data_IF_138900352964
#
_entry.id   IF_138900352964
#
_cell.length_a   1.000
_cell.length_b   1.000
_cell.length_c   1.000
_cell.angle_alpha   90.00
_cell.angle_beta   90.00
_cell.angle_gamma   90.00
#
_symmetry.space_group_name_H-M   'P 1'
#
loop_
_entity.id
_entity.type
_entity.pdbx_description
1 polymer ?
#
# COMPACT_ATOMS: atom_id res chain seq x y z
N UNK A 1 -19.95 -7.93 -24.30
CA UNK A 1 -19.18 -6.69 -24.46
C UNK A 1 -18.56 -6.92 -21.94
N UNK A 2 -17.47 -6.65 -22.47
CA UNK A 2 -16.62 -7.54 -21.27
C UNK A 2 -16.12 -5.83 -20.80
N UNK A 3 -16.56 -5.00 -19.22
CA UNK A 3 -15.97 -4.10 -18.46
C UNK A 3 -14.44 -4.44 -17.89
N UNK A 4 -13.51 -3.93 -18.45
CA UNK A 4 -12.54 -4.10 -17.99
C UNK A 4 -12.09 -3.13 -17.07
N UNK A 5 -11.62 -3.14 -15.53
CA UNK A 5 -11.07 -1.63 -14.93
C UNK A 5 -9.62 -2.13 -15.07
N UNK A 6 -8.74 -1.10 -14.80
CA UNK A 6 -7.29 -1.02 -14.83
C UNK A 6 -7.16 -0.20 -13.74
N UNK A 7 -5.79 -0.52 -12.92
CA UNK A 7 -5.43 0.08 -12.06
C UNK A 7 -3.92 0.83 -12.26
N UNK A 8 -3.33 1.39 -10.98
CA UNK A 8 -2.24 2.20 -11.47
C UNK A 8 -1.12 1.53 -11.72
N UNK A 9 -0.80 2.05 -12.99
CA UNK A 9 0.37 1.23 -13.60
C UNK A 9 0.05 0.02 -14.86
N UNK A 10 -1.64 -0.36 -14.81
CA UNK A 10 -2.03 -0.84 -15.89
C UNK A 10 -2.31 -0.35 -17.36
N UNK A 11 -2.46 -1.34 -18.21
CA UNK A 11 -3.08 -0.73 -18.98
C UNK A 11 -4.22 -1.81 -19.89
N UNK A 12 -4.93 -1.74 -20.77
CA UNK A 12 -5.55 -2.59 -21.63
C UNK A 12 -5.97 -1.83 -23.05
N UNK A 13 -6.36 -2.74 -23.96
CA UNK A 13 -6.17 -2.51 -25.42
C UNK A 13 -7.59 -3.95 -25.67
N UNK A 14 -8.21 -3.24 -26.70
CA UNK A 14 -9.62 -4.13 -27.16
C UNK A 14 -10.06 -3.56 -28.53
N UNK A 15 -11.10 -3.81 -28.92
CA UNK A 15 -12.11 -3.72 -29.99
C UNK A 15 -13.28 -3.63 -29.48
N UNK A 16 -14.11 -3.08 -30.04
CA UNK A 16 -15.51 -2.60 -30.03
C UNK A 16 -16.32 -4.64 -29.51
N UNK A 17 -17.00 -4.43 -28.53
CA UNK A 17 -17.67 -3.52 -27.66
C UNK A 17 -17.60 -4.05 -26.55
N UNK A 18 -15.89 -3.71 -26.12
CA UNK A 18 -15.25 -3.55 -24.81
C UNK A 18 -15.40 -2.19 -23.91
N UNK A 19 -15.85 -2.19 -22.76
CA UNK A 19 -15.71 -0.52 -22.04
C UNK A 19 -14.35 -0.97 -20.99
N UNK A 20 -13.65 0.23 -20.94
CA UNK A 20 -12.42 0.45 -20.41
C UNK A 20 -13.10 1.25 -19.24
N UNK A 21 -12.26 1.42 -17.61
CA UNK A 21 -12.70 2.15 -16.79
C UNK A 21 -11.72 1.82 -16.20
N UNK A 22 -10.96 3.34 -15.36
CA UNK A 22 -10.25 3.23 -14.36
C UNK A 22 -10.55 4.81 -13.21
N UNK A 23 -10.28 4.61 -12.47
CA UNK A 23 -9.99 6.06 -10.99
C UNK A 23 -8.80 6.56 -11.04
N UNK A 24 -8.88 7.79 -10.95
CA UNK A 24 -7.95 8.52 -11.17
C UNK A 24 -7.58 9.70 -10.29
N UNK A 25 -6.67 10.06 -9.52
CA UNK A 25 -6.37 11.23 -8.26
C UNK A 25 -4.92 11.74 -9.40
N UNK A 26 -4.11 12.14 -8.33
CA UNK A 26 -2.23 12.56 -9.11
C UNK A 26 -1.85 11.90 -10.25
N UNK A 27 -2.76 10.63 -10.50
CA UNK A 27 -2.38 10.31 -11.80
C UNK A 27 -2.79 10.15 -12.85
N UNK A 28 -3.03 9.87 -14.01
CA UNK A 28 -3.45 10.14 -15.13
C UNK A 28 -4.12 9.37 -16.45
N UNK A 29 -5.09 9.13 -16.59
CA UNK A 29 -5.97 7.98 -17.99
C UNK A 29 -5.37 8.56 -18.19
N UNK A 30 -5.03 7.71 -19.69
CA UNK A 30 -5.00 8.24 -21.21
C UNK A 30 -6.15 7.10 -21.70
N UNK A 31 -6.83 7.58 -22.81
CA UNK A 31 -7.47 6.76 -23.50
C UNK A 31 -6.98 7.19 -25.24
N UNK A 32 -6.79 6.21 -25.96
CA UNK A 32 -6.02 6.08 -27.01
C UNK A 32 -7.36 5.41 -28.18
N UNK A 33 -7.71 6.30 -28.98
CA UNK A 33 -8.75 5.31 -29.62
C UNK A 33 -8.54 5.54 -31.58
N UNK A 34 -8.54 4.75 -32.04
CA UNK A 34 -9.09 4.94 -33.58
C UNK A 34 -10.80 4.54 -33.59
N UNK A 35 -11.42 5.52 -34.03
CA UNK A 35 -12.92 5.18 -34.41
C UNK A 35 -13.44 4.62 -35.93
N UNK A 36 -12.21 4.65 -36.69
CA UNK A 36 -12.37 3.90 -38.06
C UNK A 36 -12.70 2.59 -37.99
N UNK A 37 -11.33 1.89 -37.29
CA UNK A 37 -11.28 0.55 -36.95
C UNK A 37 -11.81 0.29 -35.72
N UNK A 38 -12.27 0.72 -35.17
CA UNK A 38 -13.00 0.67 -33.40
C UNK A 38 -12.16 -0.09 -32.00
N UNK A 39 -10.68 0.39 -32.34
CA UNK A 39 -9.95 -0.36 -31.95
C UNK A 39 -9.55 1.10 -30.49
N UNK A 40 -9.07 0.83 -29.31
CA UNK A 40 -8.85 1.70 -28.26
C UNK A 40 -7.95 0.44 -27.27
N UNK A 41 -7.12 1.68 -26.15
CA UNK A 41 -6.67 1.32 -25.29
C UNK A 41 -6.63 2.63 -24.26
N UNK A 42 -7.02 1.79 -23.22
CA UNK A 42 -6.73 2.94 -21.84
C UNK A 42 -5.20 2.35 -21.12
N UNK A 43 -4.82 3.77 -20.63
CA UNK A 43 -3.54 3.65 -19.84
C UNK A 43 -4.13 4.34 -18.88
N UNK A 44 -3.29 3.98 -17.33
CA UNK A 44 -3.29 4.60 -15.97
C UNK A 44 -1.79 4.69 -15.21
N UNK A 45 -1.49 6.27 -16.11
CA UNK A 45 0.29 6.30 -16.17
C UNK A 45 0.42 6.83 -14.39
N UNK A 46 1.14 6.62 -13.51
CA UNK A 46 1.53 7.02 -11.93
C UNK A 46 2.37 8.17 -12.26
N UNK A 47 3.56 8.25 -12.86
CA UNK A 47 4.72 9.29 -13.37
C UNK A 47 5.05 9.38 -14.67
N UNK A 48 6.05 10.17 -14.93
CA UNK A 48 6.31 10.94 -16.15
C UNK A 48 7.33 10.37 -16.56
N UNK A 49 8.46 9.65 -15.17
CA UNK A 49 9.62 8.89 -15.96
C UNK A 49 10.14 8.03 -14.69
N UNK A 50 10.42 7.40 -15.21
CA UNK A 50 10.92 6.35 -14.29
C UNK A 50 12.84 5.61 -14.22
N UNK A 51 13.13 5.39 -13.57
CA UNK A 51 14.93 4.98 -13.70
C UNK A 51 14.66 3.60 -14.68
N UNK A 52 15.79 3.50 -15.27
CA UNK A 52 16.16 2.31 -16.38
C UNK A 52 15.35 1.20 -15.46
N UNK A 53 15.54 0.71 -14.40
CA UNK A 53 14.91 -0.70 -13.83
C UNK A 53 13.87 -0.88 -13.77
N UNK A 54 13.22 0.28 -13.09
CA UNK A 54 11.98 0.22 -13.14
C UNK A 54 10.81 0.39 -14.06
N UNK A 55 11.43 1.06 -15.22
CA UNK A 55 10.84 0.94 -16.72
C UNK A 55 10.88 -0.23 -17.46
N UNK A 56 11.73 -0.81 -16.99
CA UNK A 56 12.21 -2.66 -17.03
C UNK A 56 11.02 -3.59 -16.56
N UNK A 57 10.67 -3.03 -15.04
CA UNK A 57 9.81 -3.64 -14.30
C UNK A 57 8.50 -3.39 -14.40
N UNK A 58 8.03 -2.47 -14.89
CA UNK A 58 6.72 -1.70 -15.16
C UNK A 58 6.53 -0.65 -16.25
N UNK A 59 6.88 -0.71 -17.73
CA UNK A 59 6.72 0.00 -18.29
C UNK A 59 5.74 0.99 -18.71
N UNK A 60 4.82 0.60 -17.89
CA UNK A 60 2.89 1.00 -17.89
C UNK A 60 2.73 2.08 -17.18
N UNK A 61 3.86 2.30 -16.14
CA UNK A 61 3.28 3.04 -15.09
C UNK A 61 4.32 4.83 -15.36
N UNK A 62 4.65 4.32 -16.06
CA UNK A 62 5.79 5.99 -16.61
C UNK A 62 4.81 6.68 -18.15
N UNK A 63 4.92 7.70 -18.08
CA UNK A 63 4.48 8.38 -19.16
C UNK A 63 5.26 7.91 -20.44
N UNK A 64 6.76 8.38 -20.20
CA UNK A 64 7.21 8.34 -21.29
C UNK A 64 7.67 6.68 -21.70
N UNK A 65 6.86 6.03 -21.34
CA UNK A 65 7.46 4.13 -21.54
C UNK A 65 5.85 3.91 -22.07
N UNK A 66 5.01 4.11 -21.46
CA UNK A 66 3.50 3.58 -21.43
C UNK A 66 2.84 3.80 -22.52
N UNK A 67 2.56 5.70 -23.06
CA UNK A 67 2.46 5.95 -24.06
C UNK A 67 2.53 5.72 -25.64
N UNK A 68 4.13 5.59 -25.90
CA UNK A 68 4.99 4.65 -26.91
C UNK A 68 4.88 3.62 -27.32
N UNK A 69 4.35 2.55 -26.15
CA UNK A 69 3.93 1.32 -25.96
C UNK A 69 3.00 0.57 -26.37
N UNK A 70 1.84 1.57 -25.73
CA UNK A 70 0.77 1.44 -26.22
C UNK A 70 0.23 1.93 -27.44
N UNK A 71 0.63 2.73 -28.21
CA UNK A 71 0.58 3.53 -29.34
C UNK A 71 1.03 2.28 -30.21
N UNK A 72 1.90 1.95 -30.08
CA UNK A 72 2.85 0.90 -31.05
C UNK A 72 1.93 -0.63 -30.63
N UNK A 73 1.50 -1.07 -29.79
CA UNK A 73 0.55 -2.11 -29.97
C UNK A 73 -0.72 -2.23 -30.25
N UNK A 74 -1.34 -0.53 -30.54
CA UNK A 74 -2.47 -0.24 -31.20
C UNK A 74 -2.18 -0.31 -32.59
N UNK A 75 -1.24 -0.01 -33.01
CA UNK A 75 -1.20 -0.21 -34.83
C UNK A 75 -0.87 -1.42 -35.17
N UNK A 76 -0.01 -2.24 -34.23
CA UNK A 76 0.14 -4.02 -34.55
C UNK A 76 -1.06 -4.49 -34.09
N UNK A 77 -1.95 -4.23 -33.88
CA UNK A 77 -3.57 -4.70 -33.57
C UNK A 77 -4.41 -4.06 -34.87
N UNK A 78 -4.13 -3.10 -35.63
CA UNK A 78 -4.88 -2.64 -36.99
C UNK A 78 -5.19 -1.09 -36.71
N UNK A 79 -4.69 -0.79 -36.11
CA UNK A 79 -5.38 0.84 -35.47
C UNK A 79 -4.36 1.81 -36.83
N UNK A 80 -5.15 2.44 -37.66
CA UNK A 80 -4.59 3.69 -38.27
C UNK A 80 -4.23 5.05 -38.00
N UNK A 81 -2.83 4.89 -37.41
CA UNK A 81 -1.91 5.75 -36.75
C UNK A 81 -2.51 7.69 -37.18
N UNK A 82 -2.74 7.72 -38.64
CA UNK A 82 -3.52 9.16 -38.57
C UNK A 82 -5.22 9.02 -37.79
N UNK A 83 -5.61 8.06 -37.71
CA UNK A 83 -6.98 8.14 -36.96
C UNK A 83 -6.97 8.22 -35.57
N UNK A 84 -5.62 7.96 -34.51
CA UNK A 84 -5.53 7.85 -33.15
C UNK A 84 -5.63 9.28 -32.98
N UNK A 85 -6.82 9.23 -31.71
CA UNK A 85 -7.12 10.30 -31.02
C UNK A 85 -7.20 10.27 -29.80
N UNK A 86 -6.83 10.90 -28.45
CA UNK A 86 -6.05 10.65 -27.26
C UNK A 86 -7.26 11.70 -26.45
N UNK A 87 -7.54 10.97 -25.23
CA UNK A 87 -8.47 11.82 -24.45
C UNK A 87 -7.83 11.39 -22.51
N UNK A 88 -7.92 12.05 -22.20
CA UNK A 88 -6.95 12.40 -20.68
C UNK A 88 -7.72 12.51 -19.66
N UNK A 89 -7.58 12.09 -18.58
CA UNK A 89 -8.35 12.50 -17.00
C UNK A 89 -7.23 12.50 -16.16
N UNK A 90 -8.09 13.01 -14.83
CA UNK A 90 -6.95 12.88 -13.43
C UNK A 90 -6.07 14.06 -13.61
N UNK A 91 -4.72 13.96 -13.01
CA UNK A 91 -4.01 15.13 -12.86
C UNK A 91 -4.08 15.60 -11.36
N UNK A 92 -4.49 15.40 -10.66
CA UNK A 92 -4.59 16.44 -9.89
C UNK A 92 -4.00 17.30 -8.99
N UNK A 93 -4.18 17.62 -8.37
CA UNK A 93 -3.52 18.66 -7.45
C UNK A 93 -3.66 18.17 -6.09
N UNK A 94 -2.54 17.47 -5.35
CA UNK A 94 -3.41 16.43 -4.03
C UNK A 94 -2.55 17.79 -3.31
N UNK A 95 -3.53 18.57 -2.26
CA UNK A 95 -3.03 19.47 -1.51
C UNK A 95 -1.79 18.83 -0.55
N UNK A 96 -0.75 18.54 -0.62
CA UNK A 96 0.54 18.83 0.32
C UNK A 96 0.46 20.19 1.32
N UNK A 97 0.74 19.67 2.28
CA UNK A 97 0.87 20.62 3.78
C UNK A 97 1.53 21.90 2.99
N UNK A 98 0.94 23.15 4.26
CA UNK A 98 1.36 24.41 4.08
C UNK A 98 3.14 24.35 4.75
N UNK A 99 4.00 23.97 3.78
CA UNK A 99 5.45 24.43 4.22
C UNK A 99 6.96 23.55 3.68
N UNK A 100 6.15 22.84 2.79
CA UNK A 100 6.68 21.20 1.86
C UNK A 100 6.70 21.29 0.65
N UNK A 101 8.14 21.03 -0.18
CA UNK A 101 7.76 21.26 -1.62
C UNK A 101 7.36 21.07 -2.10
N UNK A 102 6.53 21.78 -3.46
CA UNK A 102 5.60 21.58 -4.45
C UNK A 102 5.87 20.24 -5.15
N UNK A 103 5.37 18.70 -4.88
CA UNK A 103 5.69 17.80 -5.61
C UNK A 103 4.29 17.99 -6.72
N UNK A 104 4.38 18.40 -7.34
CA UNK A 104 3.47 18.88 -7.88
C UNK A 104 3.21 17.63 -9.35
N UNK A 105 2.81 16.44 -9.13
CA UNK A 105 3.32 14.85 -9.68
C UNK A 105 2.15 15.10 -11.03
N UNK A 106 1.41 15.39 -10.58
CA UNK A 106 -0.57 15.60 -11.64
C UNK A 106 0.22 16.67 -12.32
N UNK A 107 0.47 17.69 -12.49
CA UNK A 107 0.97 18.67 -13.53
C UNK A 107 1.89 18.28 -14.37
N UNK A 108 3.00 17.15 -13.68
CA UNK A 108 4.06 16.39 -14.72
C UNK A 108 3.93 15.58 -15.02
N UNK A 109 2.86 14.93 -15.10
CA UNK A 109 2.61 13.86 -15.88
C UNK A 109 1.65 14.90 -16.95
N UNK A 110 0.43 15.02 -16.73
CA UNK A 110 -0.18 15.83 -17.46
C UNK A 110 0.87 16.77 -19.07
N UNK A 111 2.08 17.44 -18.37
CA UNK A 111 2.71 18.01 -19.18
C UNK A 111 3.68 17.16 -20.09
N UNK A 112 4.11 15.65 -19.46
CA UNK A 112 4.96 14.28 -19.87
C UNK A 112 3.89 13.94 -20.91
N UNK A 113 2.72 13.67 -20.88
CA UNK A 113 1.72 12.75 -21.89
C UNK A 113 1.97 14.03 -23.13
N UNK A 114 1.46 15.38 -22.97
CA UNK A 114 1.27 16.24 -23.92
C UNK A 114 2.80 16.05 -24.85
N UNK A 115 3.31 16.37 -24.48
CA UNK A 115 4.74 16.30 -25.37
C UNK A 115 4.72 14.97 -25.95
N UNK A 116 4.40 13.82 -25.44
CA UNK A 116 4.60 12.42 -26.10
C UNK A 116 3.76 12.80 -27.06
N UNK A 117 2.21 12.77 -26.69
CA UNK A 117 1.39 12.71 -27.88
C UNK A 117 1.30 13.78 -29.27
N UNK A 118 1.99 14.60 -29.05
CA UNK A 118 2.70 15.86 -30.19
C UNK A 118 3.37 15.29 -30.70
N UNK A 119 4.86 14.60 -29.77
CA UNK A 119 6.19 14.00 -30.63
C UNK A 119 5.16 12.33 -31.84
N UNK A 120 4.36 12.34 -30.83
CA UNK A 120 3.56 11.15 -31.93
C UNK A 120 3.00 11.47 -32.79
N UNK A 121 2.35 12.64 -32.54
CA UNK A 121 1.23 13.25 -33.68
C UNK A 121 -0.02 12.57 -33.31
N UNK A 122 -0.38 12.78 -32.05
CA UNK A 122 -1.66 11.72 -31.57
C UNK A 122 -2.17 13.12 -31.19
N UNK A 123 -3.75 13.67 -31.52
CA UNK A 123 -4.44 14.53 -31.80
C UNK A 123 -5.22 14.35 -29.80
N UNK A 124 -4.58 14.98 -29.23
CA UNK A 124 -5.50 15.44 -28.18
C UNK A 124 -6.69 15.99 -28.06
N UNK A 125 -8.23 15.29 -28.12
CA UNK A 125 -9.39 15.88 -28.60
C UNK A 125 -10.35 16.15 -27.56
N UNK A 126 -9.98 15.69 -26.18
CA UNK A 126 -10.52 15.92 -25.22
C UNK A 126 -9.45 15.61 -23.91
N UNK A 127 -10.08 16.95 -22.50
CA UNK A 127 -8.56 16.54 -21.34
C UNK A 127 -9.68 17.25 -20.32
N UNK A 128 -9.55 16.32 -19.41
CA UNK A 128 -10.51 16.66 -18.07
C UNK A 128 -8.94 16.51 -17.08
N UNK A 129 -7.64 17.30 -16.58
CA UNK A 129 -7.31 17.27 -16.04
C UNK A 129 -6.64 18.76 -15.34
N UNK A 130 -6.24 18.16 -13.85
CA UNK A 130 -6.10 19.21 -12.67
C UNK A 130 -6.85 19.01 -11.61
N UNK A 131 -6.83 20.11 -11.17
CA UNK A 131 -7.43 20.80 -9.80
C UNK A 131 -7.35 19.73 -8.39
N UNK A 132 -8.61 19.66 -7.92
CA UNK A 132 -8.15 19.24 -6.30
C UNK A 132 -9.04 18.15 -6.21
N UNK A 133 -9.18 17.75 -7.20
CA UNK A 133 -10.70 16.51 -6.86
C UNK A 133 -10.19 14.68 -8.15
N UNK A 134 -11.02 13.63 -7.42
CA UNK A 134 -10.48 12.47 -8.30
C UNK A 134 -11.55 12.42 -9.19
N UNK A 135 -11.52 11.62 -10.03
CA UNK A 135 -12.11 11.58 -11.45
C UNK A 135 -12.31 9.85 -11.48
N UNK A 136 -13.15 9.51 -11.98
CA UNK A 136 -13.59 8.26 -12.49
C UNK A 136 -13.68 8.72 -14.18
N UNK A 137 -13.05 7.33 -14.84
CA UNK A 137 -12.91 8.02 -16.57
C UNK A 137 -13.34 6.42 -17.44
N UNK A 138 -14.63 6.59 -17.50
CA UNK A 138 -15.17 5.15 -18.41
C UNK A 138 -14.84 5.31 -20.29
N UNK A 139 -14.35 4.89 -20.83
CA UNK A 139 -14.07 4.37 -22.13
C UNK A 139 -14.59 3.25 -23.03
N UNK A 140 -16.15 3.40 -23.83
CA UNK A 140 -16.62 2.95 -24.94
C UNK A 140 -15.87 2.69 -26.19
N UNK A 141 -15.60 1.30 -26.48
CA UNK A 141 -14.77 1.37 -27.90
C UNK A 141 -15.71 0.91 -28.97
N UNK A 142 -17.71 1.13 -28.60
CA UNK A 142 -18.33 0.80 -29.54
C UNK A 142 -18.34 2.40 -29.93
N UNK A 143 -18.16 3.29 -29.72
CA UNK A 143 -18.71 4.44 -30.38
C UNK A 143 -17.25 5.58 -30.29
N UNK A 144 -16.08 5.44 -29.15
CA UNK A 144 -15.53 6.15 -28.88
C UNK A 144 -15.43 6.64 -27.64
N UNK A 145 -16.56 6.87 -27.19
CA UNK A 145 -16.88 7.94 -26.16
C UNK A 145 -16.25 7.76 -24.82
N UNK A 146 -15.80 9.00 -24.17
CA UNK A 146 -14.62 8.66 -22.65
C UNK A 146 -15.67 9.81 -22.27
N UNK A 147 -16.14 9.06 -21.02
CA UNK A 147 -17.05 9.77 -20.10
C UNK A 147 -16.24 9.99 -19.01
N UNK A 148 -16.18 11.48 -18.28
CA UNK A 148 -15.17 11.55 -16.76
C UNK A 148 -15.86 12.16 -16.20
N UNK A 149 -16.33 11.51 -15.52
CA UNK A 149 -16.84 12.08 -14.00
C UNK A 149 -15.90 12.90 -13.45
N UNK A 150 -16.07 14.65 -13.02
CA UNK A 150 -15.62 15.09 -12.55
C UNK A 150 -16.05 14.74 -10.65
N UNK A 151 -15.39 14.75 -9.77
CA UNK A 151 -16.08 14.36 -8.07
C UNK A 151 -15.69 15.90 -7.71
N UNK A 152 -16.84 16.67 -7.82
CA UNK A 152 -16.57 18.02 -7.62
C UNK A 152 -16.90 17.78 -6.15
N UNK A 153 -15.71 18.34 -4.83
CA UNK A 153 -16.14 18.31 -3.96
C UNK A 153 -17.14 19.57 -3.28
N UNK A 154 -18.91 19.64 -2.93
CA UNK A 154 -19.31 20.28 -2.41
C UNK A 154 -20.32 21.05 -3.00
N UNK A 155 -21.46 20.26 -3.59
CA UNK A 155 -22.65 20.37 -3.03
C UNK A 155 -23.84 19.86 -4.05
N UNK A 156 -24.08 18.90 -3.01
CA UNK A 156 -25.83 18.25 -3.58
C UNK A 156 -26.08 17.28 -4.62
N UNK A 157 -25.43 16.40 -4.90
CA UNK A 157 -25.89 15.48 -6.31
C UNK A 157 -25.03 14.17 -5.14
N UNK A 158 -25.81 13.67 -4.50
CA UNK A 158 -25.44 12.15 -3.55
C UNK A 158 -25.97 11.40 -4.74
N UNK A 159 -25.28 10.46 -5.18
CA UNK A 159 -25.60 9.09 -5.83
C UNK A 159 -26.36 8.38 -4.68
N UNK A 160 -27.17 7.75 -4.85
CA UNK A 160 -28.21 7.22 -3.42
C UNK A 160 -27.16 5.87 -3.27
N UNK A 161 -26.66 6.19 -1.65
CA UNK A 161 -25.99 5.36 -1.26
C UNK A 161 -26.22 3.92 -1.30
N UNK A 162 -25.35 3.20 -2.09
CA UNK A 162 -26.15 1.92 -2.56
C UNK A 162 -26.55 0.81 -1.09
N UNK A 163 -27.52 0.72 -1.08
CA UNK A 163 -28.87 -0.17 -0.13
C UNK A 163 -27.34 -0.58 0.80
N UNK A 164 -27.66 0.03 2.50
CA UNK A 164 -26.37 -0.44 3.03
C UNK A 164 -26.42 -2.13 3.79
N UNK A 165 -25.59 -2.51 2.76
CA UNK A 165 -25.45 -3.91 3.10
C UNK A 165 -25.51 -4.20 4.44
N UNK A 166 -25.51 -5.44 5.41
CA UNK A 166 -25.35 -5.34 6.77
C UNK A 166 -24.54 -5.44 7.26
N UNK A 167 -24.16 -4.91 8.00
CA UNK A 167 -22.33 -5.04 8.48
C UNK A 167 -22.02 -6.03 8.31
N UNK A 168 -20.11 -6.56 8.03
CA UNK A 168 -20.02 -7.97 8.70
C UNK A 168 -20.19 -8.30 9.75
N UNK A 169 -20.84 -9.18 9.72
CA UNK A 169 -21.29 -10.16 11.02
C UNK A 169 -19.60 -10.42 11.64
N UNK A 170 -19.39 -10.44 13.12
CA UNK A 170 -18.48 -10.87 13.82
C UNK A 170 -17.93 -12.24 14.08
N UNK A 171 -19.08 -12.79 13.75
CA UNK A 171 -18.90 -14.46 13.24
C UNK A 171 -18.17 -14.93 11.90
N UNK A 172 -18.53 -13.87 11.32
CA UNK A 172 -17.20 -14.07 9.33
C UNK A 172 -16.49 -13.66 9.61
N UNK A 173 -16.10 -12.86 10.32
CA UNK A 173 -14.50 -12.14 11.05
C UNK A 173 -13.80 -13.43 11.91
N UNK A 174 -14.29 -14.02 12.74
CA UNK A 174 -14.04 -14.72 13.51
C UNK A 174 -13.43 -16.15 12.26
N UNK A 175 -14.06 -16.27 11.59
CA UNK A 175 -14.21 -17.47 10.41
C UNK A 175 -12.92 -17.25 9.78
N UNK A 176 -13.33 -15.73 9.72
CA UNK A 176 -11.76 -15.32 8.53
C UNK A 176 -10.99 -15.88 9.14
N UNK A 177 -10.77 -15.20 10.65
CA UNK A 177 -9.44 -15.29 11.34
C UNK A 177 -8.54 -16.54 11.34
N UNK A 178 -9.93 -17.77 11.95
CA UNK A 178 -9.26 -19.09 12.05
C UNK A 178 -8.89 -19.81 10.69
N UNK A 179 -9.33 -19.26 9.68
CA UNK A 179 -9.16 -19.40 8.44
C UNK A 179 -7.26 -19.08 8.46
N UNK A 180 -6.55 -18.02 9.49
CA UNK A 180 -5.43 -17.73 9.00
C UNK A 180 -4.28 -19.03 9.66
N UNK A 181 -3.64 -19.00 9.04
CA UNK A 181 -2.68 -20.24 9.70
C UNK A 181 -2.23 -19.57 10.77
N UNK A 182 -2.65 -20.03 11.73
CA UNK A 182 -2.42 -19.27 13.28
C UNK A 182 -1.06 -19.23 13.14
N UNK A 183 -1.00 -18.07 14.12
CA UNK A 183 0.82 -17.85 14.62
C UNK A 183 1.42 -19.18 15.32
N UNK A 184 2.12 -20.04 14.30
CA UNK A 184 2.63 -20.87 15.13
C UNK A 184 3.30 -20.95 16.98
N UNK A 185 2.75 -21.64 17.66
CA UNK A 185 2.61 -21.08 19.44
C UNK A 185 4.45 -20.94 19.74
N UNK A 186 5.00 -21.28 18.28
CA UNK A 186 6.58 -20.98 18.69
C UNK A 186 6.63 -19.07 18.45
N UNK A 187 5.53 -18.57 17.31
CA UNK A 187 6.19 -17.11 16.84
C UNK A 187 5.11 -16.19 18.34
N UNK A 188 3.89 -16.77 18.58
CA UNK A 188 3.02 -15.88 19.50
C UNK A 188 4.39 -16.66 21.06
N UNK A 189 5.01 -17.25 21.21
CA UNK A 189 5.44 -17.54 22.28
C UNK A 189 6.82 -16.99 22.30
N UNK A 190 6.86 -16.06 20.93
CA UNK A 190 8.37 -15.42 20.67
C UNK A 190 8.20 -13.89 21.00
N UNK A 191 6.79 -13.37 20.84
CA UNK A 191 6.17 -12.57 21.32
C UNK A 191 5.99 -12.31 22.61
N UNK A 192 5.86 -13.39 23.80
CA UNK A 192 5.37 -13.83 24.97
C UNK A 192 7.03 -13.65 25.52
N UNK A 193 8.22 -14.56 25.11
CA UNK A 193 9.27 -14.44 26.02
C UNK A 193 9.70 -12.31 25.48
N UNK A 194 9.14 -11.78 24.75
CA UNK A 194 9.56 -10.70 25.00
C UNK A 194 8.88 -9.87 26.54
N UNK A 195 8.31 -10.34 27.18
CA UNK A 195 7.76 -10.00 28.65
C UNK A 195 8.97 -10.67 29.86
N UNK A 196 9.58 -11.93 29.40
CA UNK A 196 10.98 -12.58 30.47
C UNK A 196 12.24 -12.03 30.03
N UNK A 197 12.96 -11.29 30.77
CA UNK A 197 14.24 -10.49 30.87
C UNK A 197 14.91 -11.63 30.69
N UNK A 198 14.86 -12.97 30.96
CA UNK A 198 15.52 -13.91 31.39
C UNK A 198 15.07 -15.09 30.36
N UNK A 199 14.45 -14.92 29.22
CA UNK A 199 14.15 -15.93 28.36
C UNK A 199 15.25 -16.21 27.76
N UNK A 200 15.78 -17.28 27.97
CA UNK A 200 16.87 -17.98 27.64
C UNK A 200 16.96 -18.58 26.36
N UNK A 201 18.12 -18.19 25.65
CA UNK A 201 18.35 -18.98 24.28
C UNK A 201 17.99 -20.12 23.92
N UNK A 202 17.72 -20.93 24.58
CA UNK A 202 17.54 -22.56 25.00
C UNK A 202 16.17 -22.59 24.64
N UNK A 203 14.90 -21.87 25.34
CA UNK A 203 13.50 -22.01 25.04
C UNK A 203 12.99 -21.42 23.50
N UNK A 204 13.59 -20.24 23.11
CA UNK A 204 13.68 -19.37 21.80
C UNK A 204 13.93 -21.04 20.55
N UNK A 205 15.27 -21.09 20.99
CA UNK A 205 15.53 -22.50 20.43
C UNK A 205 15.12 -23.73 19.88
N UNK A 206 14.46 -23.95 21.08
CA UNK A 206 13.49 -25.32 21.21
C UNK A 206 12.21 -25.07 20.40
N UNK A 207 11.45 -23.99 20.46
CA UNK A 207 10.31 -23.54 20.09
C UNK A 207 10.08 -23.56 18.50
N UNK A 208 11.95 -23.20 17.97
CA UNK A 208 11.77 -23.16 16.64
C UNK A 208 12.00 -24.66 15.88
N UNK A 209 12.66 -25.15 16.71
CA UNK A 209 12.93 -26.41 16.07
C UNK A 209 11.52 -27.25 15.98
N UNK A 210 10.83 -27.37 16.66
CA UNK A 210 9.69 -27.72 16.43
C UNK A 210 8.59 -27.46 14.98
N UNK A 211 9.05 -26.22 14.42
CA UNK A 211 8.82 -26.40 13.20
C UNK A 211 9.79 -26.35 11.88
N UNK A 212 9.59 -27.10 11.01
CA UNK A 212 10.33 -27.50 10.19
C UNK A 212 10.57 -26.38 9.31
N UNK A 213 9.50 -25.82 9.11
CA UNK A 213 9.28 -24.38 7.96
C UNK A 213 9.66 -23.18 8.55
N UNK A 214 9.49 -23.12 9.78
CA UNK A 214 10.21 -22.12 10.43
C UNK A 214 11.76 -21.98 10.74
N UNK A 215 11.77 -23.26 10.90
CA UNK A 215 13.69 -23.08 11.18
C UNK A 215 14.20 -23.28 9.42
N UNK A 216 13.87 -23.87 8.35
CA UNK A 216 13.99 -23.58 7.19
C UNK A 216 14.30 -22.60 6.30
N UNK A 217 12.78 -21.58 6.88
CA UNK A 217 13.20 -19.96 6.31
C UNK A 217 13.90 -19.50 6.74
N UNK A 218 14.18 -19.53 8.18
CA UNK A 218 15.32 -18.83 8.90
C UNK A 218 16.34 -19.46 9.05
N UNK A 219 16.93 -20.52 8.54
CA UNK A 219 18.13 -20.75 8.16
C UNK A 219 18.63 -20.37 6.62
N UNK A 220 17.70 -19.86 5.52
CA UNK A 220 17.44 -20.01 4.41
C UNK A 220 17.81 -17.95 4.53
N UNK A 221 17.09 -17.51 5.06
CA UNK A 221 17.01 -16.02 5.49
C UNK A 221 17.85 -15.40 6.02
N UNK A 222 18.49 -15.87 6.69
CA UNK A 222 20.12 -15.77 7.73
C UNK A 222 21.31 -15.92 6.60
N UNK A 223 21.41 -16.84 6.12
CA UNK A 223 22.14 -17.05 5.02
C UNK A 223 22.08 -16.12 3.39
N UNK A 224 21.30 -14.96 3.63
CA UNK A 224 20.95 -14.80 2.54
C UNK A 224 21.66 -13.40 2.37
N UNK A 225 22.09 -12.81 1.06
CA UNK A 225 23.04 -12.24 1.38
C UNK A 225 22.70 -10.41 1.91
N UNK A 226 21.29 -10.55 2.52
CA UNK A 226 21.12 -9.20 3.13
C UNK A 226 21.92 -9.10 4.62
N UNK A 227 22.05 -10.08 5.22
CA UNK A 227 22.63 -10.25 6.84
C UNK A 227 24.47 -10.47 6.65
N UNK A 228 24.76 -10.61 5.44
CA UNK A 228 26.24 -10.80 4.85
C UNK A 228 27.07 -11.72 6.21
N UNK A 229 26.65 -12.73 6.50
CA UNK A 229 27.35 -13.58 7.01
C UNK A 229 28.45 -13.87 7.53
N UNK A 230 30.05 -14.27 7.22
CA UNK A 230 30.97 -14.13 6.82
C UNK A 230 31.22 -15.81 6.90
N UNK A 231 29.67 -17.04 7.46
CA UNK A 231 29.99 -18.24 7.23
C UNK A 231 29.04 -18.39 6.96
N UNK A 232 28.52 -19.64 6.25
CA UNK A 232 27.48 -20.50 6.32
C UNK A 232 26.63 -20.93 7.74
N UNK A 233 25.54 -20.42 8.44
CA UNK A 233 24.75 -21.03 9.00
C UNK A 233 24.45 -22.12 8.63
N UNK A 234 24.42 -22.79 9.81
CA UNK A 234 23.59 -24.21 9.34
C UNK A 234 22.70 -24.79 10.53
N UNK A 235 23.07 -24.05 11.61
CA UNK A 235 21.67 -24.29 13.07
C UNK A 235 21.29 -23.01 13.64
N UNK A 236 20.16 -23.18 14.56
CA UNK A 236 19.48 -22.06 15.09
C UNK A 236 20.39 -21.68 15.83
N UNK A 237 21.09 -22.11 17.23
CA UNK A 237 21.66 -22.09 17.69
C UNK A 237 22.93 -20.86 17.13
N UNK A 238 23.55 -21.12 16.08
CA UNK A 238 24.60 -20.63 15.48
C UNK A 238 24.01 -18.81 14.78
N UNK A 239 22.91 -19.08 14.49
CA UNK A 239 22.37 -18.04 13.83
C UNK A 239 21.64 -17.08 15.48
N UNK A 240 21.23 -17.59 16.67
CA UNK A 240 21.04 -17.40 17.74
C UNK A 240 22.44 -16.19 18.19
N UNK A 241 23.14 -16.57 18.34
CA UNK A 241 24.59 -16.23 18.61
C UNK A 241 25.11 -15.48 17.64
N UNK A 242 25.19 -15.47 16.68
CA UNK A 242 25.74 -14.28 15.87
C UNK A 242 25.34 -12.83 15.43
N UNK A 243 23.21 -13.09 15.63
CA UNK A 243 22.37 -12.63 15.48
C UNK A 243 22.51 -11.57 16.64
N UNK A 244 22.39 -12.22 17.94
CA UNK A 244 21.75 -11.94 19.38
C UNK A 244 20.31 -12.46 19.33
N UNK A 245 19.84 -11.79 20.50
CA UNK A 245 18.61 -12.74 20.69
C UNK A 245 17.30 -10.98 20.11
N UNK A 246 17.43 -10.21 19.96
CA UNK A 246 16.38 -9.21 19.40
C UNK A 246 16.43 -9.33 17.80
N UNK A 247 17.75 -9.18 17.49
CA UNK A 247 17.61 -9.37 16.02
C UNK A 247 17.07 -11.11 15.26
N UNK A 248 17.32 -11.54 16.10
CA UNK A 248 16.64 -12.84 15.87
C UNK A 248 15.70 -13.21 16.37
N UNK A 249 14.37 -12.36 17.01
CA UNK A 249 13.19 -12.54 17.27
C UNK A 249 12.97 -11.52 16.15
N UNK A 250 13.20 -10.75 15.93
CA UNK A 250 12.72 -9.49 14.42
C UNK A 250 12.60 -10.62 13.00
N UNK A 251 13.39 -11.81 13.19
CA UNK A 251 13.37 -12.85 11.82
C UNK A 251 12.52 -13.47 11.83
N UNK A 252 12.41 -14.03 12.99
CA UNK A 252 11.17 -15.30 13.69
C UNK A 252 9.96 -14.51 13.08
N UNK A 253 9.87 -13.17 13.30
CA UNK A 253 8.54 -12.59 13.10
C UNK A 253 8.29 -12.12 11.63
N UNK A 254 9.73 -11.61 11.31
CA UNK A 254 9.24 -11.41 9.88
C UNK A 254 8.94 -12.62 9.22
N UNK A 255 9.71 -13.84 9.33
CA UNK A 255 9.00 -14.81 8.52
C UNK A 255 7.67 -15.53 8.64
N UNK A 256 6.84 -14.95 9.81
CA UNK A 256 5.78 -15.60 10.35
C UNK A 256 4.80 -14.33 9.33
N UNK A 257 4.69 -12.77 9.76
CA UNK A 257 4.38 -12.01 8.91
C UNK A 257 4.20 -12.49 7.47
N UNK A 258 5.63 -12.16 7.15
CA UNK A 258 5.95 -12.98 5.32
C UNK A 258 4.41 -13.87 5.08
N UNK A 259 4.43 -14.92 5.47
CA UNK A 259 3.44 -15.77 4.85
C UNK A 259 2.20 -15.21 4.90
N UNK A 260 1.75 -14.58 5.81
CA UNK A 260 0.28 -13.83 6.05
C UNK A 260 0.08 -12.77 4.73
N UNK A 261 0.93 -11.78 4.88
CA UNK A 261 1.21 -10.87 3.62
C UNK A 261 1.67 -10.95 2.55
N UNK A 262 2.52 -11.94 2.01
CA UNK A 262 3.05 -12.02 0.87
C UNK A 262 1.95 -11.99 -0.44
N UNK A 263 0.30 -12.41 -0.14
CA UNK A 263 -0.34 -12.61 -1.01
C UNK A 263 -0.75 -11.22 -1.49
N UNK A 264 -1.58 -11.01 -2.61
CA UNK A 264 -2.13 -9.92 -3.55
C UNK A 264 -3.66 -9.85 -2.59
N UNK A 265 -3.93 -8.27 -2.33
CA UNK A 265 -5.11 -8.12 -2.07
C UNK A 265 -5.49 -7.51 -2.56
N UNK A 266 -7.18 -7.90 -3.25
CA UNK A 266 -8.08 -7.34 -4.38
C UNK A 266 -8.89 -5.87 -3.73
N UNK A 267 -8.56 -6.60 -2.77
CA UNK A 267 -9.52 -5.38 -1.72
C UNK A 267 -9.19 -4.21 -2.01
N UNK A 268 -7.34 -3.77 -1.63
CA UNK A 268 -6.66 -2.81 -1.22
C UNK A 268 -5.99 -2.38 -2.78
N UNK A 269 -5.82 -3.46 -3.37
CA UNK A 269 -5.13 -2.81 -4.67
C UNK A 269 -3.72 -3.27 -4.36
N UNK A 270 -3.08 -4.19 -3.54
CA UNK A 270 -2.21 -4.66 -3.18
C UNK A 270 -1.77 -5.43 -4.01
N UNK A 271 -0.03 -5.62 -4.86
CA UNK A 271 0.42 -6.48 -5.55
C UNK A 271 0.61 -7.82 -4.68
N UNK A 272 1.39 -9.23 -4.93
CA UNK A 272 1.59 -10.10 -3.97
C UNK A 272 3.29 -9.22 -3.18
N UNK A 273 3.17 -9.56 -1.97
CA UNK A 273 4.77 -8.57 -1.32
C UNK A 273 4.72 -7.36 -0.98
N UNK A 274 3.47 -6.64 -1.54
CA UNK A 274 3.23 -5.33 -1.35
C UNK A 274 2.99 -4.77 0.06
N UNK A 275 2.15 -5.51 0.96
CA UNK A 275 1.63 -5.31 2.43
C UNK A 275 2.94 -6.00 3.07
N UNK A 276 3.67 -6.92 2.74
CA UNK A 276 4.87 -7.35 3.79
C UNK A 276 5.87 -6.22 3.63
N UNK A 277 6.48 -5.73 2.15
CA UNK A 277 7.09 -4.70 2.09
C UNK A 277 6.85 -3.45 2.72
N UNK A 278 5.64 -3.05 2.67
CA UNK A 278 4.94 -1.89 3.65
C UNK A 278 5.33 -2.00 5.22
N UNK A 279 5.21 -3.12 5.69
CA UNK A 279 5.29 -3.56 6.97
C UNK A 279 6.58 -3.87 7.34
N UNK A 280 7.68 -3.87 6.42
CA UNK A 280 8.57 -4.17 7.57
C UNK A 280 9.40 -2.97 7.52
N UNK A 281 9.35 -2.32 5.95
CA UNK A 281 9.72 -0.60 6.24
C UNK A 281 9.07 0.27 7.38
N UNK A 282 7.69 0.68 7.60
CA UNK A 282 6.90 0.27 8.52
C UNK A 282 7.74 0.42 10.04
N UNK A 283 8.25 -0.66 10.33
CA UNK A 283 8.71 -1.12 11.38
C UNK A 283 9.94 -0.85 11.35
N UNK A 284 11.02 -0.78 10.92
CA UNK A 284 11.79 0.13 10.69
C UNK A 284 12.20 1.59 11.11
N UNK A 285 11.03 2.18 10.34
CA UNK A 285 10.95 3.55 10.21
C UNK A 285 10.35 3.85 11.85
N UNK A 286 9.59 2.73 12.40
CA UNK A 286 8.75 3.06 13.71
C UNK A 286 9.99 2.84 14.86
N UNK A 287 11.10 1.84 15.06
CA UNK A 287 12.04 1.81 15.43
C UNK A 287 12.75 2.76 15.85
N UNK A 288 13.35 3.68 14.26
CA UNK A 288 14.51 4.45 14.42
C UNK A 288 13.47 5.85 14.71
N UNK A 289 12.22 6.28 14.44
CA UNK A 289 11.48 6.78 15.34
C UNK A 289 11.67 6.81 16.92
N UNK A 290 12.07 5.53 17.72
CA UNK A 290 11.59 5.13 18.90
C UNK A 290 13.36 4.75 19.64
N UNK A 291 14.28 5.28 18.61
CA UNK A 291 15.59 4.72 18.21
C UNK A 291 16.56 5.80 20.18
N UNK A 292 16.01 6.39 20.89
CA UNK A 292 16.35 6.34 22.48
C UNK A 292 15.92 5.67 23.36
N UNK A 293 15.02 4.63 22.79
CA UNK A 293 14.27 3.71 23.88
C UNK A 293 15.16 3.09 24.28
N UNK A 294 14.74 1.94 25.29
CA UNK A 294 15.36 0.41 25.83
C UNK A 294 14.86 -0.30 24.45
N UNK A 295 16.15 -1.42 24.25
CA UNK A 295 15.87 -2.56 23.67
C UNK A 295 14.81 -3.16 23.42
N UNK A 296 14.21 -3.41 24.47
CA UNK A 296 12.72 -3.76 24.64
C UNK A 296 12.01 -2.81 23.88
N UNK A 297 11.90 -1.46 24.33
CA UNK A 297 11.27 -0.02 23.59
C UNK A 297 10.88 -0.39 22.14
N UNK A 298 12.41 -0.74 21.65
CA UNK A 298 12.69 -0.58 20.65
C UNK A 298 12.18 -1.37 19.44
N UNK A 299 12.44 -2.83 20.41
CA UNK A 299 11.66 -4.15 19.80
C UNK A 299 9.96 -3.88 19.69
N UNK A 300 9.63 -3.50 20.77
CA UNK A 300 7.95 -3.55 20.58
C UNK A 300 8.25 -2.67 19.33
N UNK A 301 8.70 -1.41 19.39
CA UNK A 301 8.26 -0.27 18.17
C UNK A 301 8.30 -1.28 16.82
N UNK A 302 9.37 -1.53 16.52
CA UNK A 302 9.71 -2.79 15.58
C UNK A 302 8.07 -3.69 14.91
N UNK A 303 7.50 -4.40 16.19
CA UNK A 303 6.89 -5.23 16.15
C UNK A 303 5.58 -4.30 15.71
N UNK A 304 5.40 -3.49 16.60
CA UNK A 304 3.91 -2.62 16.12
C UNK A 304 4.40 -2.57 14.52
N UNK A 305 4.71 -1.65 14.16
CA UNK A 305 4.99 -1.46 12.58
C UNK A 305 4.80 -2.40 12.31
N UNK A 306 5.27 -3.78 12.26
CA UNK A 306 5.36 -5.11 11.60
C UNK A 306 4.03 -5.36 11.29
N UNK A 307 2.84 -5.48 12.39
CA UNK A 307 2.04 -5.86 12.39
C UNK A 307 0.55 -4.58 12.01
N UNK A 308 0.87 -3.68 12.07
CA UNK A 308 -0.49 -2.25 12.26
C UNK A 308 -1.05 -2.81 11.21
N UNK A 309 -1.11 -3.45 10.20
CA UNK A 309 -2.39 -3.53 8.90
C UNK A 309 -2.49 -4.98 8.68
N UNK A 310 -2.47 -5.58 10.03
CA UNK A 310 -3.08 -7.00 10.23
C UNK A 310 -4.59 -7.40 9.24
N UNK A 311 -4.91 -6.61 9.99
CA UNK A 311 -6.49 -6.51 9.63
C UNK A 311 -7.16 -5.95 8.16
N UNK A 312 -6.27 -5.67 7.44
CA UNK A 312 -6.19 -5.75 6.03
C UNK A 312 -6.50 -6.96 5.27
N UNK A 313 -5.86 -8.18 5.90
CA UNK A 313 -5.33 -9.54 5.64
C UNK A 313 -7.42 -10.18 5.85
N UNK A 314 -7.25 -9.78 6.98
CA UNK A 314 -8.58 -10.32 7.26
C UNK A 314 -9.76 -10.04 6.39
N UNK A 315 -10.01 -8.69 6.05
CA UNK A 315 -11.11 -7.99 5.33
C UNK A 315 -11.13 -8.67 3.85
N UNK A 316 -9.17 -8.70 3.33
CA UNK A 316 -9.59 -9.49 2.08
C UNK A 316 -10.42 -10.59 2.08
N UNK A 317 -10.68 -11.32 2.48
CA UNK A 317 -10.95 -12.62 3.32
C UNK A 317 -12.70 -12.71 2.97
N UNK A 318 -13.24 -11.57 3.62
CA UNK A 318 -14.63 -11.66 4.19
C UNK A 318 -15.06 -10.44 3.71
N UNK A 319 -14.72 -9.41 3.07
CA UNK A 319 -15.29 -8.27 2.91
C UNK A 319 -15.03 -7.77 1.74
N UNK A 320 -14.09 -8.35 0.53
CA UNK A 320 -13.52 -8.23 -0.73
C UNK A 320 -14.09 -7.35 -1.92
N UNK A 321 -15.64 -8.16 -1.64
CA UNK A 321 -16.80 -7.86 -2.55
C UNK A 321 -17.50 -6.92 -2.20
N UNK A 322 -17.42 -5.55 -1.39
CA UNK A 322 -17.88 -4.74 -0.65
C UNK A 322 -16.65 -3.62 -0.69
N UNK A 323 -15.50 -3.94 -1.33
CA UNK A 323 -14.61 -2.69 -1.32
C UNK A 323 -14.84 -2.05 -2.77
N UNK A 324 -15.18 -2.40 -3.66
CA UNK A 324 -15.65 -1.50 -4.60
C UNK A 324 -16.35 -0.17 -4.01
N UNK A 325 -17.37 -0.40 -2.93
CA UNK A 325 -18.21 0.75 -2.61
C UNK A 325 -17.34 1.77 -1.66
N UNK A 326 -16.13 1.06 -0.73
CA UNK A 326 -15.19 1.39 -0.02
C UNK A 326 -14.45 2.61 -0.55
N UNK A 327 -13.99 2.08 -2.03
CA UNK A 327 -13.19 2.88 -2.88
C UNK A 327 -13.80 3.93 -3.33
N UNK A 328 -15.20 3.68 -3.88
CA UNK A 328 -16.06 4.83 -4.02
C UNK A 328 -16.17 6.32 -3.37
N UNK A 329 -16.50 5.18 -1.77
CA UNK A 329 -16.70 6.80 -0.68
C UNK A 329 -15.05 7.62 -0.73
N UNK A 330 -13.78 6.46 -0.67
CA UNK A 330 -12.48 7.24 -0.42
C UNK A 330 -12.44 8.00 -1.86
N UNK A 331 -13.07 8.14 -3.13
CA UNK A 331 -12.44 8.70 -4.03
C UNK A 331 -13.30 9.69 -3.99
N UNK A 332 -15.04 9.64 -4.27
CA UNK A 332 -15.91 10.33 -4.05
C UNK A 332 -16.36 11.15 -3.17
N UNK A 333 -15.97 10.97 -1.94
CA UNK A 333 -16.27 11.51 -0.79
C UNK A 333 -14.72 12.08 0.06
N UNK A 334 -13.52 11.85 -0.46
CA UNK A 334 -12.44 12.15 0.16
C UNK A 334 -12.29 11.71 1.57
N UNK A 335 -13.22 10.79 1.58
CA UNK A 335 -13.00 9.77 3.04
C UNK A 335 -11.61 9.11 3.43
N UNK A 336 -11.31 8.98 5.09
CA UNK A 336 -10.33 8.37 5.03
C UNK A 336 -10.32 7.11 4.73
N UNK A 337 -9.55 6.40 4.41
CA UNK A 337 -10.08 4.76 3.89
C UNK A 337 -10.17 4.22 4.83
N UNK A 338 -10.07 3.95 6.54
CA UNK A 338 -10.59 3.43 7.27
C UNK A 338 -11.71 3.81 8.07
N UNK A 339 -12.58 5.23 7.69
CA UNK A 339 -13.76 5.85 7.68
C UNK A 339 -14.91 5.03 6.08
N UNK A 340 -13.91 4.69 5.57
CA UNK A 340 -14.75 4.47 4.70
C UNK A 340 -15.06 3.03 4.53
N UNK A 341 -14.35 2.07 5.36
CA UNK A 341 -14.04 0.51 5.70
C UNK A 341 -15.53 0.90 6.77
N UNK A 342 -15.23 2.13 7.78
CA UNK A 342 -16.61 1.68 8.93
C UNK A 342 -17.87 1.81 8.36
N UNK A 343 -18.14 2.84 7.17
CA UNK A 343 -19.65 3.03 7.13
C UNK A 343 -20.17 1.79 6.32
N UNK A 344 -18.81 1.42 5.25
CA UNK A 344 -19.35 0.31 4.42
C UNK A 344 -19.60 -1.12 4.94
N UNK A 345 -18.88 -1.32 5.77
CA UNK A 345 -18.44 -2.81 6.23
C UNK A 345 -19.04 -3.29 7.93
N UNK A 346 -18.86 -1.80 8.07
CA UNK A 346 -19.43 -1.66 9.75
C UNK A 346 -18.47 -1.78 11.00
N UNK A 347 -17.25 -1.71 10.30
CA UNK A 347 -15.68 -2.44 11.13
C UNK A 347 -14.59 -1.31 9.87
N UNK A 348 -13.55 -1.42 10.57
CA UNK A 348 -12.11 -1.33 9.47
C UNK A 348 -10.98 -1.99 10.09
N UNK A 349 -9.84 -2.07 9.42
CA UNK A 349 -8.99 -2.58 9.02
C UNK A 349 -8.35 -2.91 10.57
N UNK A 350 -8.20 -1.07 11.58
CA UNK A 350 -7.95 -1.29 12.36
C UNK A 350 -8.03 -1.80 13.89
N UNK A 351 -9.66 -1.79 13.85
CA UNK A 351 -10.40 -2.48 14.83
C UNK A 351 -10.42 -4.07 14.41
N UNK A 352 -10.37 -4.92 13.21
CA UNK A 352 -9.96 -6.05 13.04
C UNK A 352 -8.82 -6.86 13.45
N UNK A 353 -7.81 -5.77 12.91
CA UNK A 353 -6.23 -6.43 13.58
C UNK A 353 -6.52 -6.39 15.10
N UNK A 354 -7.19 -4.97 15.43
CA UNK A 354 -6.87 -5.85 17.18
C UNK A 354 -7.85 -6.49 17.71
N UNK A 355 -8.75 -7.06 17.10
CA UNK A 355 -9.73 -8.41 17.53
C UNK A 355 -8.86 -9.52 16.85
N UNK A 356 -7.82 -9.47 15.75
CA UNK A 356 -7.21 -10.66 15.84
C UNK A 356 -5.89 -10.56 16.34
N UNK A 357 -5.56 -9.52 17.13
CA UNK A 357 -4.36 -9.31 18.18
C UNK A 357 -5.15 -9.51 19.79
N UNK A 358 -6.05 -9.64 20.28
CA UNK A 358 -6.97 -10.30 20.81
C UNK A 358 -6.86 -11.69 21.03
N UNK A 359 -7.26 -12.43 19.68
CA UNK A 359 -7.54 -13.84 19.85
C UNK A 359 -6.46 -14.51 19.88
N UNK A 360 -5.25 -13.45 19.24
CA UNK A 360 -3.87 -14.26 19.58
C UNK A 360 -3.31 -13.88 20.60
N UNK A 361 -3.80 -13.74 21.23
CA UNK A 361 -3.43 -12.84 22.80
C UNK A 361 -2.10 -11.85 22.87
N UNK A 362 -1.75 -11.33 21.87
CA UNK A 362 -0.76 -10.09 21.83
C UNK A 362 -0.66 -8.89 22.56
N UNK A 363 0.59 -8.61 23.34
CA UNK A 363 0.61 -7.70 24.35
C UNK A 363 -0.20 -6.20 23.96
N UNK A 364 -0.77 -5.97 25.39
CA UNK A 364 -1.92 -4.82 25.19
C UNK A 364 -1.25 -3.67 24.19
N UNK A 365 -0.03 -3.35 24.58
CA UNK A 365 0.46 -2.58 23.98
C UNK A 365 0.46 -2.62 21.86
N UNK A 366 0.82 -3.15 21.65
CA UNK A 366 0.68 -3.86 20.31
C UNK A 366 -0.69 -3.95 19.90
N UNK A 367 -1.81 -4.52 20.37
CA UNK A 367 -3.48 -4.51 20.17
C UNK A 367 -3.48 -2.62 20.31
N UNK A 368 -2.89 -1.89 21.33
CA UNK A 368 -3.58 -0.71 20.65
C UNK A 368 -2.82 -0.03 19.97
N UNK A 369 -1.53 -0.29 19.37
CA UNK A 369 -1.07 0.26 18.44
C UNK A 369 -1.28 0.11 17.43
N UNK A 370 -2.08 -1.37 16.84
CA UNK A 370 -2.87 -1.92 15.58
C UNK A 370 -3.95 -0.97 16.04
N UNK A 371 -4.83 -0.80 16.93
CA UNK A 371 -5.87 -0.42 16.60
C UNK A 371 -6.10 1.19 16.59
N UNK A 372 -5.30 1.93 17.44
CA UNK A 372 -4.97 3.27 16.90
C UNK A 372 -3.96 4.07 15.97
N UNK A 373 -3.95 2.97 14.99
CA UNK A 373 -2.38 3.82 14.58
C UNK A 373 -3.35 4.91 13.31
N UNK A 374 -4.42 4.88 12.73
CA UNK A 374 -5.22 6.09 12.11
C UNK A 374 -5.77 7.32 12.81
N UNK A 375 -5.57 6.70 14.60
CA UNK A 375 -6.14 7.97 15.47
C UNK A 375 -5.50 8.24 16.26
N UNK A 376 -4.18 7.99 16.62
CA UNK A 376 -3.08 8.54 17.52
C UNK A 376 -2.99 8.86 19.04
N UNK A 377 -3.94 10.20 18.67
CA UNK A 377 -4.08 10.61 20.12
C UNK A 377 -4.84 10.56 20.99
N UNK A 378 -5.74 9.57 20.33
CA UNK A 378 -6.39 8.89 21.32
C UNK A 378 -6.15 7.40 22.34
N UNK A 379 -4.44 7.45 22.00
CA UNK A 379 -4.30 6.16 22.75
C UNK A 379 -3.87 6.88 23.87
N UNK A 380 -3.44 6.30 25.17
CA UNK A 380 -3.07 6.49 26.13
C UNK A 380 -1.53 7.39 26.63
N UNK A 381 -1.46 8.38 27.81
CA UNK A 381 -0.40 8.69 27.76
C UNK A 381 1.09 7.82 27.71
N UNK A 382 0.88 6.95 28.32
CA UNK A 382 2.07 6.29 28.21
C UNK A 382 2.37 5.00 27.27
N UNK A 383 1.55 5.02 25.99
CA UNK A 383 0.82 3.87 24.68
C UNK A 383 1.18 5.59 23.42
N UNK A 384 0.53 6.59 23.97
CA UNK A 384 0.73 7.80 22.75
C UNK A 384 2.17 7.74 22.02
N UNK A 385 3.15 7.69 22.36
CA UNK A 385 4.28 8.28 21.27
C UNK A 385 4.84 6.95 20.49
N UNK A 386 4.14 5.32 20.85
CA UNK A 386 4.74 3.94 20.07
C UNK A 386 3.28 4.44 18.95
N UNK A 387 2.09 4.94 19.44
CA UNK A 387 0.92 4.71 18.48
C UNK A 387 1.68 5.94 17.20
N UNK A 388 1.85 6.83 17.64
CA UNK A 388 2.36 7.84 16.90
C UNK A 388 3.67 7.60 16.43
N UNK A 389 4.63 6.87 16.50
CA UNK A 389 5.57 6.46 15.89
C UNK A 389 5.10 5.81 14.23
N UNK A 390 4.24 4.41 15.13
CA UNK A 390 3.35 3.88 14.01
C UNK A 390 2.87 4.63 12.84
N UNK A 391 1.95 5.34 13.24
CA UNK A 391 1.04 6.32 12.50
C UNK A 391 2.23 7.54 11.62
N UNK A 392 3.60 7.92 11.86
CA UNK A 392 4.14 8.70 11.23
C UNK A 392 4.86 8.07 10.17
N UNK A 393 5.31 6.26 10.77
CA UNK A 393 5.65 5.58 9.94
C UNK A 393 5.32 4.93 8.58
N UNK A 394 4.04 4.48 8.97
CA UNK A 394 2.70 4.15 7.78
C UNK A 394 2.68 5.41 6.54
N UNK A 395 2.81 6.59 7.37
CA UNK A 395 2.53 7.43 6.05
C UNK A 395 3.84 8.06 5.37
N UNK A 396 5.16 7.86 6.19
CA UNK A 396 6.34 8.06 5.44
C UNK A 396 6.43 6.65 4.27
N UNK A 397 5.92 5.51 4.92
CA UNK A 397 6.01 4.66 3.76
C UNK A 397 4.78 4.90 2.67
N UNK A 398 3.90 5.10 2.66
CA UNK A 398 2.85 5.64 2.01
C UNK A 398 3.31 7.15 0.77
N UNK A 399 3.84 8.30 1.32
CA UNK A 399 4.27 9.01 0.36
C UNK A 399 5.26 8.65 0.15
N UNK A 400 6.30 7.75 0.11
CA UNK A 400 7.26 7.06 -0.60
C UNK A 400 6.94 5.83 -1.36
N UNK A 401 5.80 5.27 -1.80
CA UNK A 401 5.14 4.60 -2.43
C UNK A 401 5.38 3.26 -2.18
N UNK A 402 6.26 2.94 -1.21
CA UNK A 402 6.40 1.49 -0.36
C UNK A 402 4.74 0.89 -0.22
N UNK A 403 4.73 -0.38 -0.84
CA UNK A 403 3.28 -1.23 -0.73
C UNK A 403 2.44 -0.60 -1.42
N UNK A 404 2.25 0.79 -2.60
CA UNK A 404 1.09 1.63 -2.91
C UNK A 404 0.24 0.40 -2.69
N UNK A 405 -0.97 1.45 -2.83
CA UNK A 405 -2.38 0.72 -2.46
C UNK A 405 -3.25 1.71 -2.40
N UNK A 406 -4.90 1.30 -2.69
CA UNK A 406 -6.03 2.19 -3.03
C UNK A 406 -5.90 2.80 -1.28
N UNK A 407 -5.63 2.75 -0.14
CA UNK A 407 -5.67 3.77 0.89
C UNK A 407 -4.24 5.05 1.29
N UNK A 408 -3.44 4.32 0.01
CA UNK A 408 -1.70 5.31 0.40
C UNK A 408 -1.91 6.75 0.08
N UNK A 409 -3.42 7.29 -0.83
CA UNK A 409 -3.43 8.81 -0.57
C UNK A 409 -4.23 8.94 0.05
N UNK A 410 -5.50 8.35 0.85
CA UNK A 410 -6.51 8.53 1.97
C UNK A 410 -6.34 9.06 3.46
N UNK A 411 -5.53 8.18 3.56
CA UNK A 411 -5.23 8.52 4.98
C UNK A 411 -4.03 10.17 4.99
N UNK A 412 -4.92 10.89 6.41
CA UNK A 412 -4.37 12.08 6.62
C UNK A 412 -3.21 12.23 7.86
N UNK A 413 -2.36 12.56 7.53
CA UNK A 413 -1.57 13.10 8.84
C UNK A 413 -2.05 14.18 9.97
N UNK A 414 -1.99 13.51 11.26
CA UNK A 414 -1.60 14.24 12.29
C UNK A 414 -0.76 15.16 13.17
N UNK A 415 -1.02 16.26 12.46
CA UNK A 415 0.24 17.20 13.10
C UNK A 415 0.54 17.10 14.01
N UNK A 416 -0.04 16.72 15.70
CA UNK A 416 0.44 16.37 16.72
C UNK A 416 1.04 15.01 17.17
N UNK A 417 0.73 14.09 16.24
CA UNK A 417 1.77 13.11 16.28
C UNK A 417 3.19 13.01 15.59
N UNK A 418 3.24 14.18 15.12
CA UNK A 418 4.59 14.68 14.75
C UNK A 418 5.65 15.60 15.83
N UNK A 419 4.48 16.22 16.95
CA UNK A 419 5.18 16.96 18.03
C UNK A 419 5.37 15.60 19.01
N UNK A 420 4.47 14.95 19.39
CA UNK A 420 4.70 13.80 20.48
C UNK A 420 5.70 13.26 20.07
N UNK A 421 6.53 13.48 18.98
CA UNK A 421 7.84 12.36 18.40
C UNK A 421 8.81 13.18 18.89
N UNK A 422 8.87 14.50 19.40
CA UNK A 422 9.68 15.52 18.60
C UNK A 422 10.08 15.67 17.50
N UNK A 423 9.24 15.51 16.35
CA UNK A 423 10.00 15.82 15.03
C UNK A 423 9.22 17.17 14.64
N UNK A 424 10.69 17.84 14.75
CA UNK A 424 10.99 19.39 14.11
C UNK A 424 11.09 19.22 12.37
N UNK A 425 10.82 20.19 12.04
CA UNK A 425 11.33 20.44 9.89
C UNK A 425 12.41 19.38 10.04
N UNK A 426 13.46 19.66 10.55
CA UNK A 426 14.92 19.51 10.22
C UNK A 426 15.12 17.91 10.71
N UNK A 427 14.32 17.62 11.80
CA UNK A 427 13.98 16.34 12.33
C UNK A 427 13.34 15.07 11.21
N UNK A 428 12.42 15.67 10.39
CA UNK A 428 11.97 15.10 9.32
C UNK A 428 12.33 14.91 8.12
N UNK A 429 13.26 16.05 7.81
CA UNK A 429 14.05 15.91 6.74
C UNK A 429 15.67 15.37 6.93
N UNK A 430 15.80 15.05 7.62
CA UNK A 430 17.39 14.27 8.26
C UNK A 430 16.41 12.90 8.43
N UNK A 431 15.10 12.30 8.82
CA UNK A 431 14.47 10.77 8.57
C UNK A 431 14.28 10.57 7.29
N UNK A 432 13.64 11.91 6.04
CA UNK A 432 13.48 11.76 4.74
C UNK A 432 14.63 11.21 4.07
N UNK A 433 16.08 11.68 4.49
CA UNK A 433 17.30 11.05 3.98
C UNK A 433 17.66 9.74 4.28
N UNK A 434 17.40 9.26 5.28
CA UNK A 434 17.65 8.16 5.54
C UNK A 434 16.73 7.14 4.72
N UNK A 435 15.16 7.37 4.89
CA UNK A 435 14.76 6.43 4.03
C UNK A 435 15.28 5.31 2.75
N UNK A 436 15.10 5.88 1.85
CA UNK A 436 15.75 5.21 0.98
C UNK A 436 17.33 4.04 1.29
N UNK A 437 18.09 4.47 1.66
CA UNK A 437 18.49 3.12 3.04
C UNK A 437 17.92 2.29 3.21
N UNK A 438 16.90 2.54 4.22
CA UNK A 438 15.83 1.74 4.70
C UNK A 438 14.98 1.08 3.21
N UNK A 439 14.48 1.35 2.98
CA UNK A 439 13.72 0.90 1.57
C UNK A 439 14.55 0.10 0.27
N UNK A 440 15.78 0.69 0.77
CA UNK A 440 16.77 0.17 -0.68
C UNK A 440 17.89 -0.98 0.17
N UNK A 441 17.49 -1.75 1.32
CA UNK A 441 17.46 -3.06 2.14
C UNK A 441 16.41 -3.98 2.08
N UNK A 442 15.22 -3.82 1.59
CA UNK A 442 14.03 -5.00 1.66
C UNK A 442 13.40 -5.07 0.56
N UNK A 443 14.02 -3.86 -0.69
CA UNK A 443 13.00 -4.03 -2.03
C UNK A 443 13.41 -5.28 -2.75
N UNK A 444 14.02 -6.53 -2.46
CA UNK A 444 14.79 -7.64 -3.57
C UNK A 444 13.88 -9.06 -3.02
#
# INVERSE_FOLDING_TARGET
MNRITITAGEHCLGKTPDIFETFLGSCVGVALYDGRNRIGGLLHIILPEGSQQKVQDNPFAYAKSAVPALFAALIASGADRNCLVATLGGGAHIRTVAGGTDLKIGQRNVLAIRTICNDLGIRIIHEDVGEDYGRQMTFDLADGQVDIHSSRFGHDDAKPRPAALPAISQESLIEAIQTLKPISDAAIQTLDLARDPTSSFHQLERLILQDQVLTANLLRLVNSAYYQMPTAVSTVSQALGLLGLNAFRRLVMQIFVHDLFARKLYAYSMEAGALFHHSVVCARITELLINTGSDEEREKAYLAGLLHDLGKVVLERCASARFPQVVDLVLFKGMEFHKAERDVLGTDHPAVGRLVADIWRLPAELGEAIALHHQPLLAAPGQRRLVCAVHVASLLCNMLGVGFSSDTMANQAEPAAFRELGLDGPAVDALLAALPAIVGQHGR
#
